data_IF_662025719571
#
_entry.id   IF_662025719571
#
_cell.length_a   1.000
_cell.length_b   1.000
_cell.length_c   1.000
_cell.angle_alpha   90.00
_cell.angle_beta   90.00
_cell.angle_gamma   90.00
#
_symmetry.space_group_name_H-M   'P 1'
#
loop_
_entity.id
_entity.type
_entity.pdbx_description
1 polymer ?
#
# COMPACT_ATOMS: atom_id res chain seq x y z
N UNK A 1 -35.95 14.57 -1.64
CA UNK A 1 -35.07 13.75 -1.06
C UNK A 1 -34.53 14.15 0.27
N UNK A 2 -35.09 14.02 1.08
CA UNK A 2 -34.58 14.31 2.66
C UNK A 2 -33.46 13.36 3.09
N UNK A 3 -32.14 13.76 3.69
CA UNK A 3 -30.93 13.26 3.97
C UNK A 3 -31.39 12.82 5.37
N UNK A 4 -31.40 11.45 5.74
CA UNK A 4 -31.65 10.79 7.21
C UNK A 4 -30.71 11.37 8.09
N UNK A 5 -30.57 12.76 8.83
CA UNK A 5 -29.62 13.35 9.32
C UNK A 5 -29.42 12.27 10.49
N UNK A 6 -28.21 11.38 11.24
CA UNK A 6 -27.83 10.57 11.54
C UNK A 6 -28.26 11.82 13.32
N UNK A 7 -29.13 11.30 14.19
CA UNK A 7 -29.03 12.23 15.29
C UNK A 7 -28.52 11.74 16.25
N UNK A 8 -27.24 11.83 16.74
CA UNK A 8 -26.89 12.03 17.77
C UNK A 8 -27.41 12.04 19.01
N UNK A 9 -27.61 10.91 20.04
CA UNK A 9 -28.19 11.14 21.21
C UNK A 9 -27.64 11.03 22.21
N UNK A 10 -26.93 11.78 22.91
CA UNK A 10 -26.23 11.72 23.98
C UNK A 10 -26.57 11.11 25.18
N UNK A 11 -26.23 10.76 25.93
CA UNK A 11 -26.98 9.94 27.61
C UNK A 11 -27.44 8.24 26.93
N UNK A 12 -27.52 8.26 25.89
CA UNK A 12 -27.88 6.58 25.92
C UNK A 12 -26.73 5.23 26.39
N UNK A 13 -27.57 4.31 27.31
CA UNK A 13 -26.78 3.48 27.74
C UNK A 13 -25.68 3.13 26.61
N UNK A 14 -24.43 2.65 27.01
CA UNK A 14 -23.89 1.51 26.08
C UNK A 14 -24.83 0.16 26.05
N UNK A 15 -25.36 -0.32 25.24
CA UNK A 15 -25.57 -1.22 25.36
C UNK A 15 -24.86 -2.86 25.00
N UNK A 16 -23.42 -2.37 24.17
CA UNK A 16 -22.58 -3.21 23.98
C UNK A 16 -21.86 -4.16 25.09
N UNK A 17 -22.05 -5.24 25.01
CA UNK A 17 -21.40 -6.76 25.72
C UNK A 17 -20.13 -6.48 26.48
N UNK A 18 -19.48 -6.31 27.26
CA UNK A 18 -18.11 -5.99 27.90
C UNK A 18 -16.83 -7.10 26.96
N UNK A 19 -17.16 -8.05 25.98
CA UNK A 19 -16.35 -8.35 24.91
C UNK A 19 -16.51 -7.17 23.72
N UNK A 20 -17.47 -6.80 23.42
CA UNK A 20 -17.83 -5.78 22.15
C UNK A 20 -16.97 -4.52 22.74
N UNK A 21 -17.21 -4.27 23.89
CA UNK A 21 -16.40 -3.00 24.58
C UNK A 21 -14.82 -2.98 24.85
N UNK A 22 -14.11 -4.05 24.95
CA UNK A 22 -12.98 -4.30 24.95
C UNK A 22 -12.39 -4.23 23.40
N UNK A 23 -12.54 -5.08 21.94
CA UNK A 23 -12.71 -5.03 20.71
C UNK A 23 -12.96 -3.59 20.51
N UNK A 24 -13.98 -2.79 20.32
CA UNK A 24 -14.26 -1.05 20.03
C UNK A 24 -13.11 -0.33 20.88
N UNK A 25 -12.62 -0.61 22.04
CA UNK A 25 -11.65 -0.17 22.56
C UNK A 25 -10.10 -0.18 21.88
N UNK A 26 -9.97 -1.18 21.44
CA UNK A 26 -8.76 -1.68 20.80
C UNK A 26 -8.65 -1.38 19.66
N UNK A 27 -10.07 -1.60 18.80
CA UNK A 27 -10.36 -0.94 17.18
C UNK A 27 -9.61 0.55 17.45
N UNK A 28 -10.41 1.37 18.23
CA UNK A 28 -10.37 2.41 18.54
C UNK A 28 -8.44 3.00 18.98
N UNK A 29 -7.75 2.22 19.74
CA UNK A 29 -5.77 2.25 20.08
C UNK A 29 -5.37 2.02 18.73
N UNK A 30 -5.52 1.14 18.19
CA UNK A 30 -5.12 0.87 16.47
C UNK A 30 -5.54 2.04 15.25
N UNK A 31 -6.74 2.27 15.27
CA UNK A 31 -7.12 3.58 14.44
C UNK A 31 -6.14 4.83 15.05
N UNK A 32 -6.06 5.38 16.46
CA UNK A 32 -4.91 6.71 17.42
C UNK A 32 -3.43 6.01 16.42
N UNK A 33 -2.70 4.98 16.54
CA UNK A 33 -1.92 4.47 16.82
C UNK A 33 -1.36 4.38 14.50
N UNK A 34 -2.55 3.92 14.08
CA UNK A 34 -2.47 4.51 12.44
C UNK A 34 -2.37 6.06 12.32
N UNK A 35 -3.31 6.73 13.01
CA UNK A 35 -3.32 8.19 12.93
C UNK A 35 -2.08 8.79 13.40
N UNK A 36 -1.24 8.41 14.10
CA UNK A 36 0.16 8.91 14.89
C UNK A 36 1.12 7.93 13.57
N UNK A 37 1.04 7.32 13.28
CA UNK A 37 1.79 6.78 11.89
C UNK A 37 2.11 7.90 10.72
N UNK A 38 0.40 7.85 10.46
CA UNK A 38 0.54 8.90 9.23
C UNK A 38 1.04 10.49 9.99
N UNK A 39 0.74 10.66 10.97
CA UNK A 39 1.73 11.92 11.14
C UNK A 39 3.23 12.24 11.47
N UNK A 40 3.77 10.98 11.63
CA UNK A 40 5.74 10.70 11.66
C UNK A 40 6.05 10.99 10.70
N UNK A 41 5.53 11.53 9.21
CA UNK A 41 6.37 12.44 8.55
C UNK A 41 6.78 13.56 8.48
N UNK A 42 6.12 14.34 9.84
CA UNK A 42 6.75 15.81 10.32
C UNK A 42 7.62 15.24 10.60
N UNK A 43 8.62 14.32 11.28
CA UNK A 43 9.68 13.47 11.70
C UNK A 43 10.54 13.32 10.61
N UNK A 44 11.91 13.75 10.19
CA UNK A 44 12.77 13.23 9.63
C UNK A 44 13.95 12.50 10.26
N UNK A 45 14.91 11.13 9.71
CA UNK A 45 15.73 10.53 10.08
C UNK A 45 15.54 9.53 11.23
N UNK A 46 16.29 9.43 11.91
CA UNK A 46 16.30 8.52 13.23
C UNK A 46 15.17 8.54 14.21
N UNK A 47 14.69 9.87 14.08
CA UNK A 47 13.73 10.32 14.78
C UNK A 47 12.04 9.62 13.95
N UNK A 48 12.12 9.89 13.36
CA UNK A 48 11.08 9.27 12.13
C UNK A 48 11.02 7.99 12.29
N UNK A 49 12.25 7.15 12.30
CA UNK A 49 12.49 5.73 12.66
C UNK A 49 12.05 4.97 13.89
N UNK A 50 12.50 5.69 14.62
CA UNK A 50 12.38 5.31 16.42
C UNK A 50 10.92 5.30 16.46
N UNK A 51 10.09 6.86 15.98
CA UNK A 51 8.31 6.36 16.05
C UNK A 51 7.84 5.66 15.82
N UNK A 52 7.68 5.40 14.31
CA UNK A 52 7.50 4.19 13.60
C UNK A 52 7.41 2.80 13.93
N UNK A 53 8.56 2.30 14.19
CA UNK A 53 9.16 1.16 15.10
C UNK A 53 8.47 1.24 16.38
N UNK A 54 8.41 2.04 17.49
CA UNK A 54 7.50 2.37 18.64
C UNK A 54 6.16 1.92 18.22
N UNK A 55 5.34 2.39 16.84
CA UNK A 55 4.16 2.47 16.43
C UNK A 55 3.64 0.78 16.40
N UNK A 56 4.49 0.40 15.18
CA UNK A 56 4.48 -1.23 15.21
C UNK A 56 4.71 -1.76 15.93
N UNK A 57 5.58 -2.21 17.22
CA UNK A 57 5.87 -2.27 18.47
C UNK A 57 4.06 -2.54 18.78
N UNK A 58 3.63 -1.91 19.10
CA UNK A 58 1.93 -0.89 19.81
C UNK A 58 0.92 -1.96 18.71
N UNK A 59 1.21 -1.83 17.84
CA UNK A 59 0.32 -2.38 16.88
C UNK A 59 0.25 -3.99 17.17
N UNK A 60 1.68 -4.90 17.18
CA UNK A 60 2.03 -5.81 16.96
C UNK A 60 1.42 -6.75 18.47
N UNK A 61 1.60 -5.51 19.62
CA UNK A 61 0.88 -5.97 20.74
C UNK A 61 -0.61 -5.68 21.02
N UNK A 62 -1.19 -4.91 20.24
CA UNK A 62 -2.69 -4.88 19.81
C UNK A 62 -2.95 -6.28 18.15
N UNK A 63 -2.48 -6.95 18.50
CA UNK A 63 -2.43 -8.13 16.95
C UNK A 63 -3.06 -7.25 15.94
N UNK A 64 -2.52 -6.30 15.65
CA UNK A 64 -2.58 -5.57 14.10
C UNK A 64 -1.59 -5.93 13.51
N UNK A 65 -2.00 -5.71 12.07
CA UNK A 65 -1.04 -5.62 11.35
C UNK A 65 -0.10 -4.20 11.45
N UNK A 66 1.66 -4.27 11.16
CA UNK A 66 2.21 -2.92 11.18
C UNK A 66 2.56 -2.23 10.04
N UNK A 67 2.78 -1.43 10.04
CA UNK A 67 2.19 -0.37 8.93
C UNK A 67 3.89 -0.72 7.99
N UNK A 68 4.79 -1.03 8.95
CA UNK A 68 6.26 -1.44 8.41
C UNK A 68 5.84 -2.81 7.66
N UNK A 69 5.24 -3.74 7.66
CA UNK A 69 4.83 -4.78 6.87
C UNK A 69 3.94 -4.51 5.78
N UNK A 70 2.88 -3.18 5.68
CA UNK A 70 2.15 -2.80 4.71
C UNK A 70 2.85 -2.15 4.01
N UNK A 71 3.81 -1.74 4.36
CA UNK A 71 5.13 -0.24 3.34
C UNK A 71 5.72 -1.57 2.67
N UNK A 72 6.35 -3.05 3.14
CA UNK A 72 6.76 -3.49 2.68
C UNK A 72 6.19 -4.39 1.23
N UNK A 73 5.05 -5.03 1.57
CA UNK A 73 4.19 -5.31 0.01
C UNK A 73 4.07 -4.09 -0.65
N UNK A 74 3.60 -3.12 -0.04
CA UNK A 74 3.21 -1.78 -1.13
C UNK A 74 4.97 -1.71 -1.83
N UNK A 75 5.86 -2.02 -1.34
CA UNK A 75 7.15 -1.56 -2.07
C UNK A 75 7.43 -3.03 -3.26
N UNK A 76 7.23 -3.99 -2.50
CA UNK A 76 7.15 -5.17 -3.56
C UNK A 76 6.44 -5.41 -4.79
N UNK A 77 5.28 -4.74 -4.63
CA UNK A 77 3.72 -4.06 -5.40
C UNK A 77 4.88 -3.30 -6.41
N UNK A 78 4.89 -2.11 -6.28
CA UNK A 78 5.61 -1.17 -7.07
C UNK A 78 6.84 -1.61 -7.63
N UNK A 79 7.57 -2.48 -6.93
CA UNK A 79 9.22 -3.35 -7.96
C UNK A 79 8.35 -4.23 -8.63
N UNK A 80 7.69 -5.24 -8.58
CA UNK A 80 6.87 -5.90 -9.58
C UNK A 80 6.06 -5.22 -10.69
N UNK A 81 4.93 -4.17 -10.63
CA UNK A 81 4.90 -3.17 -11.65
C UNK A 81 5.95 -2.50 -12.52
N UNK A 82 7.25 -1.84 -11.77
CA UNK A 82 7.97 -1.69 -12.26
C UNK A 82 9.16 -2.57 -13.42
N UNK A 83 8.88 -3.47 -13.18
CA UNK A 83 9.77 -4.62 -13.64
C UNK A 83 8.89 -4.98 -14.97
N UNK A 84 7.57 -5.59 -14.96
CA UNK A 84 6.48 -5.23 -16.10
C UNK A 84 6.81 -4.41 -17.07
N UNK A 85 6.53 -2.67 -16.34
CA UNK A 85 6.47 -1.92 -17.34
C UNK A 85 8.22 -1.93 -18.00
N UNK A 86 9.33 -1.93 -17.70
CA UNK A 86 10.67 -2.64 -18.40
C UNK A 86 10.81 -3.41 -19.30
N UNK A 87 10.06 -4.46 -18.84
CA UNK A 87 9.70 -5.61 -20.00
C UNK A 87 9.26 -5.07 -20.75
N UNK A 88 7.95 -4.68 -20.87
CA UNK A 88 7.04 -4.10 -21.46
C UNK A 88 7.71 -3.18 -22.73
N UNK A 89 8.81 -2.43 -22.37
CA UNK A 89 9.53 -1.59 -23.32
C UNK A 89 10.89 -2.06 -23.67
N UNK A 90 11.34 -3.38 -23.47
CA UNK A 90 12.39 -3.63 -23.86
C UNK A 90 11.74 -4.83 -24.96
N UNK A 91 9.99 -5.57 -24.50
CA UNK A 91 9.47 -5.98 -25.79
C UNK A 91 9.73 -4.92 -27.27
N UNK A 92 9.21 -3.83 -26.94
CA UNK A 92 8.50 -3.01 -28.02
C UNK A 92 9.95 -2.23 -28.51
N UNK A 93 11.07 -2.22 -27.83
CA UNK A 93 12.17 -1.72 -28.90
C UNK A 93 12.67 -2.96 -29.83
N UNK A 94 12.76 -3.72 -29.17
CA UNK A 94 13.17 -5.58 -29.63
C UNK A 94 12.15 -5.12 -31.03
N UNK A 95 10.63 -5.30 -31.00
CA UNK A 95 9.96 -5.22 -32.23
C UNK A 95 10.17 -4.14 -32.83
N UNK A 96 10.24 -2.85 -32.80
CA UNK A 96 10.98 -1.63 -33.29
C UNK A 96 12.21 -1.99 -33.92
N UNK A 97 13.06 -2.55 -33.76
CA UNK A 97 14.62 -2.71 -34.08
C UNK A 97 14.50 -3.73 -35.02
N UNK A 98 13.52 -4.68 -34.93
CA UNK A 98 13.23 -6.05 -35.98
C UNK A 98 12.95 -5.18 -36.79
N UNK A 99 11.39 -4.56 -37.02
CA UNK A 99 11.07 -3.67 -37.93
C UNK A 99 11.70 -2.98 -39.17
N UNK A 100 12.62 -2.17 -38.31
CA UNK A 100 13.91 -1.58 -38.60
C UNK A 100 14.64 -2.24 -39.97
N UNK A 101 15.03 -3.28 -39.19
CA UNK A 101 16.03 -4.42 -40.06
C UNK A 101 15.17 -4.74 -40.93
N UNK A 102 13.83 -5.28 -41.00
CA UNK A 102 13.27 -5.90 -41.80
C UNK A 102 12.91 -4.63 -43.02
N UNK A 103 12.76 -3.31 -42.44
CA UNK A 103 12.28 -2.52 -43.92
C UNK A 103 14.15 -2.00 -44.26
N UNK A 104 14.66 -1.97 -43.95
CA UNK A 104 16.61 -1.99 -44.60
C UNK A 104 16.44 -3.01 -44.90
N UNK A 105 16.31 -4.28 -44.92
CA UNK A 105 16.69 -5.86 -45.64
C UNK A 105 15.87 -6.62 -45.82
N UNK A 106 14.73 -6.33 -46.78
CA UNK A 106 13.52 -7.31 -46.92
C UNK A 106 13.45 -8.78 -47.52
N UNK A 107 15.13 -9.22 -47.79
CA UNK A 107 15.47 -10.04 -48.16
C UNK A 107 16.14 -11.03 -46.54
N UNK A 108 16.24 -10.51 -45.63
CA UNK A 108 16.66 -10.83 -44.56
C UNK A 108 16.49 -12.18 -43.73
N UNK A 109 14.83 -12.39 -44.13
CA UNK A 109 14.61 -13.73 -43.44
C UNK A 109 14.23 -14.90 -44.84
N UNK A 110 14.78 -15.05 -45.63
CA UNK A 110 14.57 -15.20 -47.22
C UNK A 110 15.83 -16.16 -47.88
N UNK A 111 17.04 -16.07 -46.65
CA UNK A 111 18.23 -16.77 -46.84
C UNK A 111 17.91 -17.82 -46.23
N UNK A 112 17.58 -19.42 -47.14
CA UNK A 112 17.42 -20.67 -46.49
C UNK A 112 19.48 -21.30 -45.65
N UNK A 113 19.23 -21.40 -44.65
CA UNK A 113 20.39 -22.28 -44.09
C UNK A 113 20.97 -23.17 -45.12
#
# INVERSE_FOLDING_TARGET
MALRGWKYTPGKPDKRSPAQKIAHQRAFQIFQLRGLYALSYRLTGVRRKAVQLLIDQELALHGAETEGAREAVRAAEREAQHRIDTAALAQRAFFLVDTILTLLDPKRDQIPF
#
